data_IF_912132074643
#
_entry.id   IF_912132074643
#
_cell.length_a   1.000
_cell.length_b   1.000
_cell.length_c   1.000
_cell.angle_alpha   90.00
_cell.angle_beta   90.00
_cell.angle_gamma   90.00
#
_symmetry.space_group_name_H-M   'P 1'
#
loop_
_entity.id
_entity.type
_entity.pdbx_description
1 polymer ?
#
# COMPACT_ATOMS: atom_id res chain seq x y z
N UNK A 1 -23.32 -15.55 -18.66
CA UNK A 1 -22.10 -15.10 -18.40
C UNK A 1 -21.98 -13.90 -17.18
N UNK A 2 -22.51 -14.25 -15.89
CA UNK A 2 -22.95 -13.30 -14.94
C UNK A 2 -21.55 -12.80 -14.20
N UNK A 3 -21.62 -12.02 -14.71
CA UNK A 3 -20.24 -11.07 -13.85
C UNK A 3 -20.39 -10.51 -12.68
N UNK A 4 -20.23 -11.46 -11.68
CA UNK A 4 -20.58 -10.91 -10.40
C UNK A 4 -18.87 -9.65 -9.90
N UNK A 5 -19.27 -8.26 -9.82
CA UNK A 5 -18.34 -7.57 -9.53
C UNK A 5 -18.78 -7.55 -7.70
N UNK A 6 -17.48 -7.79 -7.19
CA UNK A 6 -17.63 -7.95 -5.93
C UNK A 6 -17.42 -6.80 -5.56
N UNK A 7 -18.27 -6.19 -4.49
CA UNK A 7 -18.04 -4.69 -4.10
C UNK A 7 -16.98 -4.90 -2.76
N UNK A 8 -16.14 -4.59 -2.94
CA UNK A 8 -14.52 -3.81 -2.17
C UNK A 8 -15.24 -3.27 -1.22
N UNK A 9 -15.61 -3.11 0.09
CA UNK A 9 -15.79 -2.17 1.43
C UNK A 9 -14.85 -1.59 1.74
N UNK A 10 -14.32 -0.28 1.08
CA UNK A 10 -12.51 0.42 1.74
C UNK A 10 -13.07 0.88 3.28
N UNK A 11 -13.14 0.31 3.99
CA UNK A 11 -12.89 0.42 5.29
C UNK A 11 -11.94 1.37 5.63
N UNK A 12 -12.11 2.86 5.83
CA UNK A 12 -11.13 3.48 6.47
C UNK A 12 -11.34 3.34 7.72
N UNK A 13 -9.94 2.63 7.93
CA UNK A 13 -9.88 2.66 9.87
C UNK A 13 -8.67 3.57 10.00
N UNK A 14 -9.29 5.26 9.91
CA UNK A 14 -8.16 5.85 10.69
C UNK A 14 -7.81 5.22 11.87
N UNK A 15 -6.89 4.29 11.81
CA UNK A 15 -5.19 4.05 13.18
C UNK A 15 -4.62 5.73 13.31
N UNK A 16 -5.21 5.47 14.35
CA UNK A 16 -4.62 7.13 15.19
C UNK A 16 -3.27 6.07 15.83
N UNK A 17 -2.60 5.90 15.18
CA UNK A 17 -1.22 5.48 15.56
C UNK A 17 -0.31 6.59 15.43
N UNK A 18 0.88 6.78 16.19
CA UNK A 18 1.64 7.79 16.05
C UNK A 18 2.31 7.84 14.45
N UNK A 19 2.37 8.58 13.78
CA UNK A 19 2.82 8.54 12.60
C UNK A 19 4.19 8.62 12.83
N UNK A 20 5.13 7.09 12.36
CA UNK A 20 6.23 6.51 11.90
C UNK A 20 7.00 7.95 10.71
N UNK A 21 7.99 9.03 11.15
CA UNK A 21 8.38 9.39 10.71
C UNK A 21 9.44 8.37 9.68
N UNK A 22 9.86 8.23 8.59
CA UNK A 22 10.32 7.97 7.46
C UNK A 22 11.65 8.46 7.11
N UNK A 23 13.31 8.53 7.79
CA UNK A 23 14.26 8.71 7.60
C UNK A 23 15.45 7.91 6.64
N UNK A 24 14.81 6.87 6.87
CA UNK A 24 15.84 5.79 5.68
C UNK A 24 15.00 5.13 5.03
N UNK A 25 15.59 4.25 3.95
CA UNK A 25 14.57 3.46 3.10
C UNK A 25 14.61 2.43 3.94
N UNK A 26 15.33 1.87 4.99
CA UNK A 26 14.63 0.57 5.91
C UNK A 26 13.62 0.97 6.90
N UNK A 27 13.34 1.80 7.13
CA UNK A 27 11.73 2.59 8.28
C UNK A 27 10.85 2.50 7.43
N UNK A 28 11.35 2.86 6.19
CA UNK A 28 10.04 2.39 4.53
C UNK A 28 9.64 1.20 4.26
N UNK A 29 10.77 0.41 4.75
CA UNK A 29 10.47 -1.14 4.01
C UNK A 29 10.09 -1.37 5.19
N UNK A 30 10.21 -1.49 6.92
CA UNK A 30 9.41 -1.83 7.78
C UNK A 30 8.06 -1.03 7.59
N UNK A 31 7.59 -0.27 7.63
CA UNK A 31 6.25 0.43 7.63
C UNK A 31 5.73 -0.28 6.13
N UNK A 32 5.69 -0.54 5.32
CA UNK A 32 5.41 -1.22 3.97
C UNK A 32 5.52 -2.46 4.08
N UNK A 33 6.23 -3.38 4.89
CA UNK A 33 5.99 -4.80 4.95
C UNK A 33 4.93 -5.27 6.16
N UNK A 34 4.87 -3.95 7.24
CA UNK A 34 3.66 -4.26 7.93
C UNK A 34 3.04 -4.49 7.51
N UNK A 35 1.87 -3.28 6.29
CA UNK A 35 0.91 -3.59 5.90
C UNK A 35 0.68 -5.14 4.62
N UNK A 36 1.78 -5.88 4.34
CA UNK A 36 1.70 -7.34 3.79
C UNK A 36 1.09 -8.26 4.57
N UNK A 37 0.03 -8.90 3.71
CA UNK A 37 -0.63 -10.35 4.73
C UNK A 37 0.94 -10.77 4.18
N UNK A 38 0.80 -11.79 5.66
CA UNK A 38 2.18 -13.12 6.08
C UNK A 38 1.88 -14.28 5.07
N UNK A 39 3.28 -13.96 4.06
CA UNK A 39 3.33 -15.14 2.94
C UNK A 39 2.89 -14.71 1.67
N UNK A 40 1.96 -13.50 1.48
CA UNK A 40 1.72 -13.25 0.13
C UNK A 40 2.58 -12.52 -0.71
N UNK A 41 3.39 -11.84 0.20
CA UNK A 41 4.45 -10.82 -0.69
C UNK A 41 5.61 -11.75 -1.93
N UNK A 42 5.84 -13.14 -1.49
CA UNK A 42 6.72 -14.19 -2.06
C UNK A 42 6.18 -14.14 -3.49
N UNK A 43 4.31 -14.73 -3.57
CA UNK A 43 3.95 -14.74 -4.98
C UNK A 43 3.13 -14.10 -5.97
N UNK A 44 3.56 -12.72 -5.03
CA UNK A 44 2.56 -11.93 -6.30
C UNK A 44 3.49 -10.13 -6.04
N UNK A 45 3.37 -9.90 -6.96
CA UNK A 45 3.81 -8.20 -7.17
C UNK A 45 3.07 -7.42 -7.03
N UNK A 46 3.67 -6.41 -6.05
CA UNK A 46 2.38 -5.26 -5.35
C UNK A 46 3.59 -4.21 -5.58
N UNK A 47 2.66 -2.64 -6.54
CA UNK A 47 3.03 -1.25 -6.35
C UNK A 47 2.17 -0.76 -5.24
N UNK A 48 2.67 -0.71 -4.17
CA UNK A 48 2.38 0.69 -3.27
C UNK A 48 3.03 1.72 -3.09
N UNK A 49 2.29 2.42 -3.25
CA UNK A 49 2.74 4.02 -2.82
C UNK A 49 2.59 4.70 -1.42
N UNK A 50 3.20 5.22 -0.51
CA UNK A 50 3.84 5.57 0.54
C UNK A 50 3.27 7.21 0.44
N UNK A 51 2.47 7.23 1.26
CA UNK A 51 2.71 9.23 1.11
C UNK A 51 3.61 9.73 2.04
N UNK A 52 4.07 10.40 1.95
CA UNK A 52 4.69 11.38 3.35
C UNK A 52 4.47 13.06 3.08
N UNK A 53 4.25 13.74 4.54
CA UNK A 53 4.04 14.99 5.06
C UNK A 53 5.51 15.43 4.79
N UNK A 54 5.54 16.93 4.63
CA UNK A 54 6.76 17.60 4.39
C UNK A 54 7.64 17.10 5.71
N UNK A 55 7.30 16.99 7.01
CA UNK A 55 7.71 16.64 7.90
C UNK A 55 7.96 14.97 8.20
N UNK A 56 8.52 14.16 6.77
CA UNK A 56 8.30 12.34 6.69
C UNK A 56 7.55 11.86 7.36
N UNK A 57 6.49 12.35 7.91
CA UNK A 57 5.27 11.72 8.43
C UNK A 57 4.87 10.79 7.63
N UNK A 58 4.32 9.63 7.87
CA UNK A 58 3.70 8.98 7.06
C UNK A 58 1.96 9.11 7.16
N UNK A 59 1.87 9.76 6.51
CA UNK A 59 -0.08 9.84 5.79
C UNK A 59 -0.85 8.64 5.91
N UNK A 60 -0.57 7.96 4.83
CA UNK A 60 -1.20 6.40 4.86
C UNK A 60 -0.12 5.81 3.49
N UNK A 61 -0.84 4.83 2.96
CA UNK A 61 -0.30 4.14 1.57
C UNK A 61 -1.63 3.87 0.97
N UNK A 62 -1.06 3.78 -0.23
CA UNK A 62 -1.92 2.90 -1.38
C UNK A 62 -1.48 2.09 -1.97
N UNK A 63 -2.44 1.01 -2.50
CA UNK A 63 -2.20 -0.06 -3.57
C UNK A 63 -2.80 0.20 -5.08
N UNK A 64 -1.36 0.60 -5.78
CA UNK A 64 -1.86 1.01 -6.97
C UNK A 64 -2.11 -0.24 -7.99
N UNK A 65 -1.05 -1.80 -7.66
CA UNK A 65 -1.10 -2.34 -8.53
C UNK A 65 -1.06 -3.89 -7.58
N UNK A 66 -1.31 -4.97 -8.01
CA UNK A 66 -1.77 -6.49 -7.00
C UNK A 66 -1.07 -7.22 -8.65
N UNK A 67 0.45 -7.70 -9.14
CA UNK A 67 0.50 -8.21 -10.36
C UNK A 67 1.26 -7.45 -11.34
N UNK A 68 0.89 -7.88 -12.83
CA UNK A 68 1.90 -7.11 -13.90
C UNK A 68 2.28 -5.50 -14.15
N UNK A 69 3.11 -5.52 -13.80
CA UNK A 69 3.67 -3.98 -14.00
C UNK A 69 3.03 -2.90 -14.59
N UNK A 70 3.01 -3.35 -15.91
CA UNK A 70 3.28 -2.85 -16.89
C UNK A 70 1.99 -2.41 -17.64
N UNK A 71 0.64 -2.16 -17.37
CA UNK A 71 -0.46 -2.16 -18.05
C UNK A 71 -1.40 -0.70 -18.14
N UNK A 72 -0.76 0.12 -16.80
CA UNK A 72 -1.64 1.18 -16.64
C UNK A 72 -0.53 2.70 -15.96
N UNK A 73 -0.32 2.43 -16.76
CA UNK A 73 0.76 3.85 -16.95
C UNK A 73 1.26 4.72 -18.38
N UNK A 74 -0.02 4.86 -18.56
CA UNK A 74 -0.41 5.80 -20.02
C UNK A 74 -1.78 6.30 -19.41
N UNK A 75 -2.03 7.86 -18.47
CA UNK A 75 -2.58 8.72 -18.52
C UNK A 75 -1.82 9.57 -18.72
#
# INVERSE_FOLDING_TARGET
>A
MDYTVGEVELTYKSTSKSRNKIYSSEDAYEVLLSTYKKGTICYKEYFKVLFLNQAKQVLGYTLISEGELLKLVLI
#
